data_IF_448412747045
#
_entry.id   IF_448412747045
#
_cell.length_a   1.000
_cell.length_b   1.000
_cell.length_c   1.000
_cell.angle_alpha   90.00
_cell.angle_beta   90.00
_cell.angle_gamma   90.00
#
_symmetry.space_group_name_H-M   'P 1'
#
loop_
_entity.id
_entity.type
_entity.pdbx_description
1 polymer ?
#
# COMPACT_ATOMS: atom_id res chain seq x y z
N UNK A 1 -5.08 -10.95 -1.48
CA UNK A 1 -5.74 -10.02 0.13
C UNK A 1 -6.35 -10.65 0.66
N UNK A 2 -5.88 -10.73 2.12
CA UNK A 2 -6.56 -11.11 3.50
C UNK A 2 -6.89 -10.16 4.48
N UNK A 3 -7.05 -9.15 3.74
CA UNK A 3 -7.57 -8.11 4.51
C UNK A 3 -7.43 -7.69 6.00
N UNK A 4 -6.60 -8.10 6.57
CA UNK A 4 -5.86 -8.29 7.82
C UNK A 4 -4.17 -8.08 7.86
N UNK A 5 -4.17 -7.80 9.00
CA UNK A 5 -2.55 -7.12 9.67
C UNK A 5 -2.22 -7.95 10.45
N UNK A 6 -1.11 -9.16 10.32
CA UNK A 6 -0.54 -9.72 11.38
C UNK A 6 0.38 -8.82 12.29
N UNK A 7 0.76 -7.97 12.16
CA UNK A 7 1.98 -7.55 13.17
C UNK A 7 2.03 -5.88 13.25
N UNK A 8 1.75 -4.91 13.86
CA UNK A 8 1.67 -3.84 14.64
C UNK A 8 2.29 -2.95 13.39
N UNK A 9 3.36 -3.39 12.50
CA UNK A 9 4.21 -2.71 11.52
C UNK A 9 3.55 -2.84 10.97
N UNK A 10 2.31 -3.58 10.22
CA UNK A 10 1.79 -3.54 9.35
C UNK A 10 0.61 -2.41 9.21
N UNK A 11 0.72 -1.87 9.89
CA UNK A 11 -0.15 -0.75 9.86
C UNK A 11 0.55 0.64 10.65
N UNK A 12 -0.22 1.61 10.47
CA UNK A 12 0.23 3.29 10.43
C UNK A 12 0.03 3.49 12.25
N UNK A 13 -1.72 3.19 12.47
CA UNK A 13 -2.19 3.35 13.80
C UNK A 13 -1.98 2.36 14.49
N UNK A 14 -1.78 2.94 15.91
CA UNK A 14 -1.04 2.26 17.03
C UNK A 14 -2.15 0.74 17.70
N UNK A 15 -3.39 1.20 17.12
CA UNK A 15 -4.57 -0.04 17.66
C UNK A 15 -3.88 -1.06 18.31
N UNK A 16 -4.68 -2.50 18.75
CA UNK A 16 -4.40 -3.68 19.08
C UNK A 16 -4.59 -4.42 18.09
N UNK A 17 -3.93 -5.67 18.06
CA UNK A 17 -3.98 -6.59 17.42
C UNK A 17 -5.29 -7.72 17.67
N UNK A 18 -6.37 -7.73 16.80
CA UNK A 18 -7.26 -8.44 17.13
C UNK A 18 -6.55 -10.34 17.65
N UNK A 19 -7.97 -10.86 18.79
CA UNK A 19 -7.21 -12.01 18.53
C UNK A 19 -7.50 -13.49 17.96
N UNK A 20 -8.02 -13.13 17.08
CA UNK A 20 -8.42 -14.05 15.70
C UNK A 20 -7.24 -13.80 14.85
N UNK A 21 -6.40 -12.82 14.49
CA UNK A 21 -5.21 -12.69 13.43
C UNK A 21 -3.98 -13.16 14.30
N UNK A 22 -3.92 -13.13 16.05
CA UNK A 22 -2.70 -13.88 16.48
C UNK A 22 -3.26 -15.38 16.45
N UNK A 23 -4.24 -16.17 16.57
CA UNK A 23 -4.50 -17.46 16.63
C UNK A 23 -4.43 -18.14 14.81
N UNK A 24 -3.92 -17.16 14.14
CA UNK A 24 -4.21 -17.31 12.57
C UNK A 24 -3.02 -17.41 12.50
N UNK A 25 -1.92 -16.46 13.01
CA UNK A 25 -0.64 -16.26 12.77
C UNK A 25 0.17 -17.63 13.70
N UNK A 26 -0.57 -17.73 14.62
CA UNK A 26 0.03 -19.37 15.63
C UNK A 26 -0.36 -20.36 14.68
N UNK A 27 -1.58 -20.54 14.35
CA UNK A 27 -1.82 -21.77 13.13
C UNK A 27 -0.67 -21.84 11.87
N UNK A 28 -0.40 -20.54 11.42
CA UNK A 28 0.45 -20.59 10.12
C UNK A 28 1.48 -21.25 10.94
N UNK A 29 2.12 -20.34 12.27
CA UNK A 29 3.24 -20.95 12.40
C UNK A 29 3.70 -22.18 12.89
N UNK A 30 2.50 -23.18 13.24
CA UNK A 30 2.75 -24.59 13.54
C UNK A 30 2.45 -25.57 12.48
N UNK A 31 1.81 -24.74 10.80
CA UNK A 31 2.35 -25.27 9.41
C UNK A 31 3.66 -25.05 8.73
N UNK A 32 4.67 -24.63 9.33
CA UNK A 32 5.62 -24.27 9.12
C UNK A 32 5.74 -23.46 8.17
N UNK A 33 4.47 -22.43 8.08
CA UNK A 33 3.85 -21.60 7.23
C UNK A 33 4.57 -19.97 7.39
N UNK A 34 5.35 -19.06 6.83
CA UNK A 34 5.95 -17.24 7.30
C UNK A 34 5.00 -16.72 6.20
N UNK A 35 5.19 -15.59 6.68
CA UNK A 35 4.87 -14.11 6.15
C UNK A 35 6.50 -13.81 5.33
N UNK A 36 6.53 -14.11 4.19
CA UNK A 36 7.95 -13.85 3.46
C UNK A 36 7.97 -12.67 3.72
N UNK A 37 7.39 -11.60 3.51
CA UNK A 37 7.63 -9.59 3.48
C UNK A 37 8.63 -9.47 4.92
N UNK A 38 7.78 -9.93 5.91
CA UNK A 38 8.07 -9.96 7.01
C UNK A 38 9.29 -10.64 7.84
N UNK A 39 9.38 -11.61 7.08
CA UNK A 39 10.97 -12.42 7.42
C UNK A 39 12.14 -11.54 6.75
N UNK A 40 12.15 -10.83 5.83
CA UNK A 40 12.82 -10.08 5.19
C UNK A 40 13.20 -8.73 6.06
N UNK A 41 11.97 -8.14 6.57
CA UNK A 41 11.69 -6.55 6.61
C UNK A 41 11.19 -6.34 8.32
N UNK A 42 11.78 -7.19 8.79
CA UNK A 42 11.64 -7.16 10.33
C UNK A 42 10.89 -5.94 10.94
N UNK A 43 11.50 -4.67 10.26
CA UNK A 43 11.61 -3.30 11.41
C UNK A 43 10.83 -2.51 10.09
N UNK A 44 10.83 -2.69 8.86
CA UNK A 44 10.33 -1.57 8.19
C UNK A 44 9.09 -1.48 7.74
N UNK A 45 8.12 -0.42 7.78
CA UNK A 45 6.76 -0.12 7.71
C UNK A 45 6.46 0.52 6.40
N UNK A 46 6.11 -0.32 5.76
CA UNK A 46 6.00 -0.37 4.21
C UNK A 46 4.59 -0.81 3.74
N UNK A 47 3.68 -0.21 3.20
CA UNK A 47 1.83 -0.71 3.33
C UNK A 47 1.71 -0.45 1.68
N UNK A 48 0.81 -1.74 2.02
CA UNK A 48 -0.19 -2.07 0.49
C UNK A 48 -1.67 -1.05 0.12
N UNK A 49 -1.77 -0.66 1.20
CA UNK A 49 -3.26 -0.06 1.37
C UNK A 49 -3.01 1.28 1.96
N UNK A 50 -4.02 2.12 1.50
CA UNK A 50 -4.75 3.32 2.47
C UNK A 50 -6.71 3.44 2.29
N UNK A 51 -6.61 3.53 3.49
CA UNK A 51 -8.13 3.75 4.13
C UNK A 51 -8.14 5.40 4.05
N UNK A 52 -9.09 5.87 2.92
CA UNK A 52 -9.63 7.16 3.21
C UNK A 52 -10.29 7.50 4.48
N UNK A 53 -11.41 6.58 4.78
CA UNK A 53 -12.31 7.03 5.74
C UNK A 53 -11.50 6.72 7.35
N UNK A 54 -10.68 6.35 6.99
CA UNK A 54 -9.97 6.23 8.89
C UNK A 54 -8.29 7.01 8.75
N UNK A 55 -7.68 8.05 7.10
CA UNK A 55 -6.96 8.20 7.18
C UNK A 55 -5.90 7.26 7.21
N UNK A 56 -5.53 6.24 7.42
CA UNK A 56 -4.65 5.17 8.08
C UNK A 56 -4.02 4.17 6.55
N UNK A 57 -2.62 3.76 6.76
CA UNK A 57 -1.84 2.85 5.73
C UNK A 57 -2.06 1.56 6.82
N UNK A 58 -2.03 0.39 5.97
CA UNK A 58 -2.35 -1.22 6.40
C UNK A 58 -1.26 -1.67 5.11
N UNK A 59 -1.05 -2.79 5.58
CA UNK A 59 -0.20 -4.11 4.67
C UNK A 59 -1.36 -5.01 4.25
N UNK A 60 -2.23 -5.30 3.95
CA UNK A 60 -2.84 -6.09 3.70
C UNK A 60 -2.92 -7.53 2.56
N UNK A 61 -1.96 -7.52 1.97
CA UNK A 61 -1.46 -8.32 1.09
C UNK A 61 -0.13 -9.19 1.43
N UNK A 62 -0.59 -10.07 2.00
CA UNK A 62 0.94 -11.13 2.31
C UNK A 62 0.90 -12.28 1.35
N UNK A 63 2.06 -13.03 1.32
CA UNK A 63 2.32 -13.50 0.25
C UNK A 63 3.67 -14.70 1.98
N UNK A 64 2.40 -15.76 2.09
CA UNK A 64 2.69 -17.05 3.01
C UNK A 64 3.23 -17.92 1.96
N UNK A 65 4.46 -18.12 2.56
CA UNK A 65 5.46 -19.83 2.06
C UNK A 65 5.92 -20.71 3.02
N UNK A 66 6.10 -21.69 2.88
CA UNK A 66 6.80 -22.74 3.46
C UNK A 66 7.39 -22.18 4.37
N UNK A 67 8.31 -22.24 5.60
CA UNK A 67 9.77 -21.71 6.01
C UNK A 67 10.86 -22.74 5.35
N UNK A 68 10.46 -23.88 4.76
CA UNK A 68 11.69 -24.70 4.36
C UNK A 68 11.98 -23.81 2.65
N UNK A 69 11.33 -22.99 2.34
CA UNK A 69 11.75 -22.29 0.69
C UNK A 69 11.80 -21.05 0.89
N UNK A 70 12.23 -20.77 2.09
CA UNK A 70 12.89 -19.32 2.40
C UNK A 70 13.91 -18.93 1.32
N UNK A 71 15.16 -20.10 1.68
CA UNK A 71 16.29 -20.27 1.22
C UNK A 71 16.34 -19.70 0.06
N UNK A 72 15.26 -20.04 -0.84
CA UNK A 72 15.13 -19.69 -2.65
C UNK A 72 14.77 -18.40 -3.06
N UNK A 73 14.47 -17.97 -1.98
CA UNK A 73 14.21 -15.71 -2.18
C UNK A 73 15.81 -15.32 -1.77
N UNK A 74 15.44 -13.95 -2.49
CA UNK A 74 16.94 -13.27 -2.41
C UNK A 74 16.33 -11.98 -2.13
N UNK A 75 15.55 -11.44 -2.28
CA UNK A 75 15.03 -10.26 -2.42
C UNK A 75 13.37 -10.31 -2.07
N UNK A 76 12.93 -9.31 -1.97
CA UNK A 76 11.35 -9.08 -1.82
C UNK A 76 11.00 -7.65 -1.20
N UNK A 77 10.22 -7.35 -2.06
CA UNK A 77 9.89 -5.73 -1.70
C UNK A 77 8.29 -5.44 -2.51
N UNK A 78 8.11 -4.32 -1.55
CA UNK A 78 6.64 -4.01 -1.88
C UNK A 78 6.65 -3.02 -3.19
N UNK A 79 6.26 -3.06 -4.11
CA UNK A 79 6.14 -2.37 -5.40
C UNK A 79 5.26 -1.36 -5.27
N UNK A 80 5.04 -0.40 -4.23
CA UNK A 80 3.96 0.63 -4.75
C UNK A 80 3.28 0.86 -6.18
N UNK A 81 2.41 0.66 -6.08
CA UNK A 81 1.66 1.20 -7.43
C UNK A 81 2.23 2.85 -8.19
N UNK A 82 3.21 2.74 -9.25
CA UNK A 82 3.85 3.88 -9.58
C UNK A 82 3.01 5.04 -10.25
N UNK A 83 2.22 4.89 -8.97
CA UNK A 83 0.68 6.16 -9.19
C UNK A 83 -0.38 5.33 -9.37
N UNK A 84 -1.67 5.91 -9.07
CA UNK A 84 -2.39 6.33 -9.78
C UNK A 84 -3.02 7.62 -9.20
N UNK A 85 -3.30 8.88 -9.62
CA UNK A 85 -4.32 9.83 -9.24
C UNK A 85 -3.86 10.60 -7.90
N UNK A 86 -2.83 11.58 -8.38
CA UNK A 86 -3.35 12.85 -8.73
C UNK A 86 -1.77 13.42 -8.76
N UNK A 87 -1.79 13.99 -10.20
CA UNK A 87 -0.82 14.54 -11.31
C UNK A 87 -1.13 16.29 -11.35
N UNK A 88 -0.54 16.97 -10.85
CA UNK A 88 -0.66 18.60 -10.93
C UNK A 88 0.58 18.94 -11.27
N UNK A 89 0.37 20.23 -11.99
CA UNK A 89 1.93 20.98 -11.76
C UNK A 89 1.22 21.97 -12.81
N UNK A 90 1.32 23.12 -12.51
CA UNK A 90 0.79 24.31 -13.64
C UNK A 90 1.27 25.80 -14.40
N UNK A 91 1.30 25.47 -15.69
CA UNK A 91 2.36 26.45 -16.17
C UNK A 91 1.72 27.63 -16.22
N UNK A 92 2.41 28.53 -15.77
CA UNK A 92 2.45 30.32 -15.61
C UNK A 92 3.96 30.62 -16.07
N UNK A 93 3.58 31.16 -17.59
CA UNK A 93 4.67 31.82 -18.03
C UNK A 93 3.80 33.31 -17.96
N UNK A 94 4.57 34.17 -17.16
CA UNK A 94 5.99 34.47 -17.31
C UNK A 94 6.84 35.52 -16.36
N UNK A 95 7.62 35.03 -15.64
CA UNK A 95 8.96 35.32 -15.19
C UNK A 95 10.02 34.72 -14.47
N UNK A 96 10.85 34.26 -14.89
CA UNK A 96 12.17 33.75 -14.35
C UNK A 96 13.06 33.57 -12.94
N UNK A 97 12.30 32.47 -12.41
CA UNK A 97 12.82 31.30 -12.17
C UNK A 97 12.85 29.58 -12.15
N UNK A 98 13.80 28.98 -12.40
CA UNK A 98 13.93 27.35 -12.89
C UNK A 98 12.94 27.01 -11.90
N UNK A 99 11.79 26.63 -12.34
CA UNK A 99 10.24 26.08 -11.91
C UNK A 99 9.80 25.16 -12.61
N UNK A 100 9.99 23.55 -12.57
CA UNK A 100 8.88 23.23 -13.91
C UNK A 100 7.45 23.12 -13.31
N UNK A 101 6.61 23.69 -14.18
CA UNK A 101 5.12 23.81 -13.91
C UNK A 101 4.36 22.92 -14.96
N UNK A 102 3.35 22.11 -14.49
CA UNK A 102 3.02 20.76 -15.56
C UNK A 102 1.11 21.16 -15.19
N UNK A 103 0.58 21.59 -16.11
CA UNK A 103 -1.06 21.45 -16.16
C UNK A 103 -1.39 20.33 -16.72
N UNK A 104 -2.95 20.27 -16.14
CA UNK A 104 -3.30 18.77 -16.22
C UNK A 104 -3.91 19.45 -17.71
N UNK A 105 -4.40 18.13 -17.85
CA UNK A 105 -4.79 17.34 -19.55
C UNK A 105 -6.39 17.58 -19.34
N UNK A 106 -7.42 18.85 -20.01
CA UNK A 106 -8.89 18.70 -19.62
C UNK A 106 -9.81 17.27 -20.56
N UNK A 107 -8.69 16.79 -21.80
CA UNK A 107 -9.73 15.73 -22.11
C UNK A 107 -9.85 14.68 -21.16
N UNK A 108 -8.92 14.01 -20.31
CA UNK A 108 -9.65 13.55 -19.24
C UNK A 108 -10.77 13.98 -18.19
N UNK A 109 -11.34 14.82 -18.19
CA UNK A 109 -12.16 15.41 -17.33
C UNK A 109 -13.39 15.36 -18.13
N UNK A 110 -13.29 15.26 -19.38
CA UNK A 110 -14.82 15.02 -20.38
C UNK A 110 -15.32 13.35 -20.13
N UNK A 111 -14.59 12.99 -19.74
CA UNK A 111 -15.11 11.13 -19.45
C UNK A 111 -16.28 11.39 -17.79
N UNK A 112 -17.22 11.11 -18.32
CA UNK A 112 -18.36 10.78 -17.56
C UNK A 112 -18.15 9.69 -16.35
N UNK A 113 -17.52 8.49 -16.97
CA UNK A 113 -16.98 7.73 -15.90
C UNK A 113 -16.04 7.96 -15.07
N UNK A 114 -15.17 8.91 -15.37
CA UNK A 114 -13.74 9.37 -14.72
C UNK A 114 -14.62 10.26 -13.49
N UNK A 115 -15.29 11.15 -14.14
CA UNK A 115 -16.33 12.04 -12.79
C UNK A 115 -16.90 11.53 -11.92
N UNK A 116 -18.01 10.00 -12.45
CA UNK A 116 -18.85 9.65 -11.74
C UNK A 116 -17.84 8.67 -10.15
N UNK A 117 -16.73 8.44 -10.81
CA UNK A 117 -15.39 7.80 -9.43
C UNK A 117 -14.79 8.84 -8.61
N UNK A 118 -14.66 9.81 -9.41
CA UNK A 118 -14.12 11.27 -8.45
C UNK A 118 -15.33 11.82 -7.01
N UNK A 119 -16.58 11.62 -7.70
CA UNK A 119 -17.75 12.29 -7.03
C UNK A 119 -17.98 11.15 -5.86
N UNK A 120 -18.04 9.73 -6.33
CA UNK A 120 -17.73 8.61 -5.13
C UNK A 120 -16.94 8.53 -4.56
N UNK A 121 -15.84 9.48 -4.66
CA UNK A 121 -14.40 9.37 -3.25
C UNK A 121 -14.06 10.86 -2.51
N UNK A 122 -15.19 11.45 -3.14
CA UNK A 122 -14.97 12.88 -2.42
C UNK A 122 -16.55 13.20 -1.56
#
# INVERSE_FOLDING_TARGET
DFNTTFTSMDRSSKQKINKETVSLDDTLDQMDITDIYRTFHLKLKEYTFFSSAHGTFSRIDHMLVYKISLNQFKKIEIIPPIFPIIMYETRNQLQEKNTNMWRLNNLMLSNQWVNEVIKEEI
#
